data_IF_947291817917
#
_entry.id   IF_947291817917
#
_cell.length_a   1.000
_cell.length_b   1.000
_cell.length_c   1.000
_cell.angle_alpha   90.00
_cell.angle_beta   90.00
_cell.angle_gamma   90.00
#
_symmetry.space_group_name_H-M   'P 1'
#
loop_
_entity.id
_entity.type
_entity.pdbx_description
1 polymer ?
#
# COMPACT_ATOMS: atom_id res chain seq x y z
N UNK A 1 2.08 12.15 -0.28
CA UNK A 1 2.35 11.27 -0.42
C UNK A 1 2.17 10.38 0.88
N UNK A 2 1.06 9.43 0.78
CA UNK A 2 0.57 8.21 2.13
C UNK A 2 1.13 6.94 2.07
N UNK A 3 1.89 6.46 3.13
CA UNK A 3 2.19 5.01 2.98
C UNK A 3 1.46 4.03 4.09
N UNK A 4 0.84 3.25 3.54
CA UNK A 4 -0.25 2.37 4.43
C UNK A 4 0.81 1.17 5.25
N UNK A 5 0.46 1.12 6.40
CA UNK A 5 1.55 -0.32 7.16
C UNK A 5 0.23 -1.28 6.99
N UNK A 6 0.80 -2.18 6.29
CA UNK A 6 0.50 -3.61 6.54
C UNK A 6 1.18 -4.60 6.92
N UNK A 7 0.41 -5.55 7.13
CA UNK A 7 1.50 -6.87 8.20
C UNK A 7 -0.17 -7.77 8.55
N UNK A 8 0.73 -9.54 8.96
CA UNK A 8 -0.48 -9.88 9.29
C UNK A 8 -0.92 -9.33 11.26
N UNK A 9 -1.54 -9.88 11.71
CA UNK A 9 -1.67 -10.10 13.03
C UNK A 9 -0.58 -9.80 13.74
N UNK A 10 -0.53 -9.00 15.15
CA UNK A 10 0.61 -9.69 16.16
C UNK A 10 1.73 -9.49 15.51
N UNK A 11 2.37 -8.69 14.31
CA UNK A 11 3.61 -8.50 14.07
C UNK A 11 4.52 -7.55 14.22
N UNK A 12 3.48 -6.51 15.38
CA UNK A 12 3.95 -5.18 15.66
C UNK A 12 3.34 -4.03 15.19
N UNK A 13 2.74 -4.27 14.29
CA UNK A 13 2.59 -3.24 13.53
C UNK A 13 1.68 -1.74 14.09
N UNK A 14 1.45 -2.05 15.03
CA UNK A 14 0.55 -0.85 15.93
C UNK A 14 1.85 -0.27 16.85
N UNK A 15 2.54 -0.96 17.27
CA UNK A 15 4.06 -0.10 18.22
C UNK A 15 4.48 0.30 17.23
N UNK A 16 4.99 0.20 16.15
CA UNK A 16 6.02 0.63 15.08
C UNK A 16 5.14 1.74 14.27
N UNK A 17 3.91 2.21 14.31
CA UNK A 17 2.97 3.06 14.39
C UNK A 17 3.55 4.35 15.29
N UNK A 18 3.07 3.86 16.40
CA UNK A 18 2.94 4.78 17.94
C UNK A 18 4.25 5.08 17.86
N UNK A 19 5.60 4.11 17.68
CA UNK A 19 6.53 4.84 18.08
C UNK A 19 7.37 5.70 16.69
N UNK A 20 6.80 5.35 15.28
CA UNK A 20 7.12 6.84 14.45
C UNK A 20 6.21 8.08 14.54
N UNK A 21 4.95 7.71 14.92
CA UNK A 21 3.72 9.05 15.35
C UNK A 21 4.09 9.53 16.55
N UNK A 22 4.88 9.05 17.40
CA UNK A 22 5.27 9.71 18.88
C UNK A 22 6.21 10.63 18.49
N UNK A 23 7.52 10.06 17.79
CA UNK A 23 8.27 11.03 17.62
C UNK A 23 8.29 11.99 16.55
N UNK A 24 7.51 12.23 15.90
CA UNK A 24 6.60 13.20 15.04
C UNK A 24 6.35 14.68 15.16
N UNK A 25 5.26 14.68 16.57
CA UNK A 25 4.20 15.77 16.38
C UNK A 25 3.77 16.08 17.79
N UNK A 26 3.90 17.17 17.74
CA UNK A 26 2.88 18.01 19.44
C UNK A 26 1.67 18.50 18.00
N UNK A 27 0.49 17.85 18.74
CA UNK A 27 -0.55 17.97 17.98
C UNK A 27 -0.86 20.00 17.45
N UNK A 28 -0.41 19.77 16.36
CA UNK A 28 -0.79 20.88 15.81
C UNK A 28 -2.21 20.18 14.87
N UNK A 29 -3.53 21.10 15.33
CA UNK A 29 -5.01 20.58 15.18
C UNK A 29 -5.39 20.77 13.34
N UNK A 30 -4.89 19.52 12.79
CA UNK A 30 -5.33 19.61 11.36
C UNK A 30 -7.15 19.04 11.34
N UNK A 31 -8.36 20.02 10.87
CA UNK A 31 -9.39 20.17 11.01
C UNK A 31 -10.07 19.44 10.25
N UNK A 32 -9.98 18.32 9.68
CA UNK A 32 -10.69 17.30 8.60
C UNK A 32 -9.58 15.91 8.65
N UNK A 33 -10.18 15.23 10.38
CA UNK A 33 -10.38 13.46 9.92
C UNK A 33 -11.71 13.08 10.32
N UNK A 34 -12.50 12.60 9.19
CA UNK A 34 -13.75 12.18 8.95
C UNK A 34 -13.70 10.97 9.51
N UNK A 35 -13.62 9.78 10.42
CA UNK A 35 -13.66 8.38 10.22
C UNK A 35 -13.50 7.71 9.59
N UNK A 36 -11.88 8.34 9.34
CA UNK A 36 -10.44 7.44 8.92
C UNK A 36 -9.81 6.79 9.57
N UNK A 37 -8.75 5.59 8.77
CA UNK A 37 -7.74 5.14 9.34
C UNK A 37 -6.96 5.47 10.24
N UNK A 38 -6.13 5.14 11.28
CA UNK A 38 -5.28 5.84 12.26
C UNK A 38 -4.31 6.31 11.21
N UNK A 39 -4.47 8.16 11.07
CA UNK A 39 -3.22 8.78 10.41
C UNK A 39 -2.69 9.21 11.08
N UNK A 40 -0.97 8.66 11.14
CA UNK A 40 -0.31 9.87 11.85
C UNK A 40 0.69 10.66 10.47
N UNK A 41 1.34 11.56 11.00
CA UNK A 41 2.33 12.24 10.25
C UNK A 41 3.63 11.99 11.10
N UNK A 42 4.40 12.25 9.78
CA UNK A 42 5.83 12.47 10.34
C UNK A 42 6.76 12.79 9.73
N UNK A 43 8.43 13.93 10.73
CA UNK A 43 8.98 14.41 9.70
C UNK A 43 9.68 13.97 9.00
N UNK A 44 10.33 13.78 7.90
CA UNK A 44 11.48 12.97 7.13
C UNK A 44 12.36 13.82 7.75
N UNK A 45 13.90 13.49 8.22
CA UNK A 45 14.75 13.48 8.92
C UNK A 45 15.65 13.73 7.63
N UNK A 46 16.04 15.24 7.50
CA UNK A 46 17.41 15.61 6.85
C UNK A 46 17.82 16.86 7.29
N UNK A 47 19.48 16.11 7.31
CA UNK A 47 20.28 17.08 8.06
C UNK A 47 20.83 18.29 7.25
N UNK A 48 20.52 17.59 5.58
CA UNK A 48 20.90 19.16 4.61
C UNK A 48 19.78 20.65 5.65
N UNK A 49 18.47 20.41 6.15
CA UNK A 49 18.38 21.50 6.06
C UNK A 49 18.52 22.35 7.23
N UNK A 50 19.51 21.67 8.31
CA UNK A 50 20.03 22.15 9.23
C UNK A 50 21.72 23.18 8.39
N UNK A 51 22.08 22.11 7.77
CA UNK A 51 23.35 22.68 7.29
C UNK A 51 23.31 24.19 6.42
N UNK A 52 22.03 24.42 5.60
CA UNK A 52 21.23 25.22 4.83
C UNK A 52 21.12 26.38 5.99
N UNK A 53 20.13 26.21 7.25
CA UNK A 53 19.96 26.83 8.48
C UNK A 53 21.02 27.42 8.88
N UNK A 54 22.64 27.14 9.04
CA UNK A 54 23.43 27.19 9.26
C UNK A 54 24.17 28.48 8.49
N UNK A 55 23.84 28.18 6.82
CA UNK A 55 23.96 29.58 6.74
C UNK A 55 22.76 30.61 6.16
N UNK A 56 21.64 30.05 5.84
CA UNK A 56 20.94 31.03 5.89
C UNK A 56 19.72 30.68 7.28
N UNK A 57 19.87 31.40 7.86
CA UNK A 57 19.33 31.51 9.39
C UNK A 57 17.88 31.97 8.95
N UNK A 58 16.63 30.84 9.66
CA UNK A 58 15.51 31.64 8.98
C UNK A 58 14.79 31.41 10.85
N UNK A 59 13.17 31.91 10.78
CA UNK A 59 12.89 31.76 12.25
C UNK A 59 12.21 30.26 12.53
N UNK A 60 12.15 29.08 11.35
CA UNK A 60 11.66 28.30 11.61
C UNK A 60 12.80 27.62 9.99
N UNK A 61 12.44 26.02 10.84
CA UNK A 61 12.75 25.03 9.89
C UNK A 61 11.55 24.13 9.56
N UNK A 62 11.04 23.94 8.51
CA UNK A 62 9.60 23.16 7.80
C UNK A 62 10.21 21.74 7.32
N UNK A 63 10.48 20.82 7.98
CA UNK A 63 10.75 19.34 7.41
C UNK A 63 9.93 19.21 6.22
N UNK A 64 10.08 18.15 5.57
CA UNK A 64 9.06 17.52 4.39
C UNK A 64 8.19 16.37 5.30
N UNK A 65 7.14 16.30 5.03
CA UNK A 65 5.95 15.18 5.71
C UNK A 65 6.52 14.18 5.02
N UNK A 66 5.91 12.93 5.97
CA UNK A 66 5.44 11.71 5.56
C UNK A 66 3.58 11.02 6.05
N UNK A 67 2.80 11.24 5.80
CA UNK A 67 2.08 10.33 6.27
C UNK A 67 1.91 8.89 5.89
N UNK A 68 1.42 8.50 7.03
CA UNK A 68 1.54 7.37 7.78
C UNK A 68 0.46 6.23 8.14
N UNK A 69 -0.57 6.10 7.08
CA UNK A 69 -1.45 4.89 7.57
C UNK A 69 -1.85 3.85 7.86
N UNK A 70 -1.81 3.58 9.07
CA UNK A 70 -2.07 2.50 9.96
C UNK A 70 -3.24 1.14 9.31
N UNK A 71 -2.90 0.27 8.32
CA UNK A 71 -3.93 -0.32 7.62
C UNK A 71 -4.62 -1.49 8.44
N UNK A 72 -5.38 -2.60 8.81
CA UNK A 72 -5.74 -3.21 9.86
C UNK A 72 -5.45 -4.32 9.41
N UNK A 73 -5.14 -5.21 10.51
CA UNK A 73 -4.12 -6.57 9.89
C UNK A 73 -5.00 -7.56 8.78
N UNK A 74 -4.39 -7.78 8.09
CA UNK A 74 -4.64 -8.78 6.67
C UNK A 74 -4.86 -10.01 7.59
N UNK A 75 -5.74 -11.02 7.12
CA UNK A 75 -5.90 -11.73 7.49
C UNK A 75 -6.10 -12.78 5.83
N UNK A 76 -5.79 -13.93 5.91
CA UNK A 76 -5.99 -14.94 4.34
C UNK A 76 -7.87 -14.73 4.45
N UNK A 77 -7.63 -14.96 3.12
CA UNK A 77 -9.41 -14.78 2.69
C UNK A 77 -9.87 -13.48 2.68
N UNK A 78 -8.98 -11.73 2.64
CA UNK A 78 -9.14 -10.82 2.38
C UNK A 78 -9.92 -10.53 0.84
N UNK A 79 -9.76 -11.25 -0.35
CA UNK A 79 -9.98 -10.76 -1.44
C UNK A 79 -11.38 -11.29 -1.65
N UNK A 80 -11.66 -12.99 -0.78
CA UNK A 80 -12.98 -13.84 -0.69
C UNK A 80 -13.98 -12.96 -0.64
N UNK A 81 -14.37 -11.63 -0.25
CA UNK A 81 -15.40 -10.83 -0.09
C UNK A 81 -16.05 -11.11 1.62
N UNK A 82 -16.14 -11.63 2.22
CA UNK A 82 -16.27 -11.35 3.74
C UNK A 82 -15.67 -10.12 4.29
N UNK A 83 -17.22 -8.80 4.60
CA UNK A 83 -17.00 -7.80 4.23
C UNK A 83 -15.87 -6.75 5.09
N UNK A 84 -14.92 -7.58 5.84
CA UNK A 84 -13.80 -6.53 6.63
C UNK A 84 -12.40 -6.53 5.48
N UNK A 85 -12.74 -8.01 4.70
CA UNK A 85 -11.36 -7.60 3.87
C UNK A 85 -11.47 -6.68 2.94
N UNK A 86 -12.93 -6.84 2.36
CA UNK A 86 -13.04 -5.33 0.99
C UNK A 86 -12.65 -4.22 1.26
N UNK A 87 -12.79 -3.55 2.67
CA UNK A 87 -12.86 -2.49 3.74
C UNK A 87 -10.91 -2.15 3.97
N UNK A 88 -10.41 -3.35 3.89
CA UNK A 88 -9.08 -2.92 3.85
C UNK A 88 -8.24 -2.87 2.51
N UNK A 89 -8.74 -3.83 1.89
CA UNK A 89 -8.11 -3.17 0.30
C UNK A 89 -8.45 -1.70 0.08
N UNK A 90 -9.55 -1.33 0.45
CA UNK A 90 -10.13 -0.04 -0.48
C UNK A 90 -8.74 1.19 0.85
N UNK A 91 -8.64 0.52 1.80
CA UNK A 91 -7.43 1.57 2.27
C UNK A 91 -5.88 1.31 1.57
N UNK A 92 -6.04 -0.04 1.50
CA UNK A 92 -4.43 0.21 0.37
C UNK A 92 -4.68 0.56 -0.84
N UNK A 93 -5.97 0.75 -1.56
CA UNK A 93 -6.55 1.55 -2.86
C UNK A 93 -5.68 2.90 -2.69
N UNK A 94 -6.16 3.83 -1.97
CA UNK A 94 -5.76 5.05 -1.36
C UNK A 94 -4.66 5.65 -0.50
N UNK A 95 -3.41 4.47 -0.85
CA UNK A 95 -2.03 5.08 -0.65
C UNK A 95 -1.44 4.40 -1.82
N UNK A 96 0.17 5.95 -1.72
CA UNK A 96 0.80 5.89 -2.58
C UNK A 96 1.95 4.50 -2.42
N UNK A 97 2.21 4.08 -1.48
CA UNK A 97 3.13 3.21 -0.64
C UNK A 97 2.53 2.14 -0.13
N UNK A 98 3.16 0.57 0.25
CA UNK A 98 3.14 0.28 1.36
C UNK A 98 4.50 -0.33 2.04
N UNK A 99 4.18 -0.12 3.65
CA UNK A 99 5.25 -0.67 4.26
C UNK A 99 4.37 -2.03 4.56
N UNK A 100 5.13 -3.28 4.29
CA UNK A 100 5.36 -4.50 4.70
C UNK A 100 5.59 -4.86 6.56
N UNK A 101 5.47 -4.59 7.23
CA UNK A 101 5.95 -5.59 8.49
C UNK A 101 5.89 -6.80 8.88
N UNK A 102 7.05 -7.82 9.00
CA UNK A 102 6.93 -8.72 8.73
C UNK A 102 8.11 -9.22 10.13
N UNK A 103 6.94 -10.62 10.89
CA UNK A 103 7.41 -10.67 12.14
C UNK A 103 8.68 -11.74 12.12
N UNK A 104 9.92 -11.24 11.72
CA UNK A 104 11.13 -12.23 12.53
C UNK A 104 11.25 -12.28 13.95
N UNK A 105 10.55 -12.36 15.03
CA UNK A 105 11.32 -12.70 16.38
C UNK A 105 9.79 -13.76 16.86
N UNK A 106 10.39 -14.75 17.53
CA UNK A 106 9.47 -15.91 18.72
C UNK A 106 9.62 -15.16 19.68
N UNK A 107 8.08 -15.61 20.08
CA UNK A 107 7.87 -14.92 21.49
C UNK A 107 6.50 -16.03 22.10
N UNK A 108 6.25 -16.74 23.02
CA UNK A 108 5.82 -17.58 23.75
C UNK A 108 4.19 -16.57 24.00
N UNK A 109 4.29 -15.61 24.36
CA UNK A 109 3.20 -14.75 24.75
C UNK A 109 2.52 -13.93 23.78
N UNK A 110 2.95 -14.92 22.42
CA UNK A 110 2.21 -13.95 21.43
C UNK A 110 2.32 -14.91 20.20
N UNK A 111 0.82 -15.12 19.91
CA UNK A 111 0.22 -16.06 19.10
C UNK A 111 0.43 -15.70 18.02
N UNK A 112 1.14 -16.71 16.92
CA UNK A 112 0.70 -16.58 15.47
C UNK A 112 -0.09 -16.93 15.21
N UNK A 113 -0.89 -16.35 13.96
CA UNK A 113 -2.01 -16.73 12.86
C UNK A 113 -1.97 -18.10 12.50
N UNK A 114 -1.27 -18.89 11.95
CA UNK A 114 -0.83 -19.94 11.64
C UNK A 114 -0.18 -20.60 12.83
N UNK A 115 -0.23 -20.28 14.11
CA UNK A 115 0.45 -21.19 14.52
C UNK A 115 2.44 -21.38 15.17
N UNK A 116 2.84 -20.96 13.87
CA UNK A 116 4.21 -21.36 13.86
C UNK A 116 4.52 -19.54 12.48
N UNK A 117 6.06 -19.09 13.55
CA UNK A 117 6.24 -17.75 12.65
C UNK A 117 7.24 -18.27 11.70
N UNK A 118 6.87 -17.63 10.21
CA UNK A 118 7.25 -17.85 8.86
C UNK A 118 7.45 -16.48 8.43
N UNK A 119 8.34 -16.07 8.27
CA UNK A 119 8.48 -14.65 7.58
C UNK A 119 8.57 -14.64 6.48
N UNK A 120 8.75 -16.08 5.51
CA UNK A 120 8.29 -15.93 3.92
C UNK A 120 7.17 -16.31 3.65
N UNK A 121 6.36 -17.50 4.67
CA UNK A 121 5.09 -17.60 4.19
C UNK A 121 4.24 -16.04 4.70
N UNK A 122 4.50 -15.58 5.68
CA UNK A 122 4.00 -14.64 6.05
C UNK A 122 3.81 -13.26 4.82
N UNK A 123 4.87 -12.81 3.98
CA UNK A 123 4.86 -12.63 3.40
C UNK A 123 4.61 -12.49 1.74
N UNK A 124 4.60 -14.05 1.46
CA UNK A 124 3.42 -14.31 0.31
C UNK A 124 2.07 -14.51 0.36
N UNK A 125 1.69 -14.69 1.63
CA UNK A 125 0.66 -14.42 1.96
C UNK A 125 -0.18 -13.20 1.69
N UNK A 126 0.61 -12.21 2.32
CA UNK A 126 -0.37 -10.53 1.86
C UNK A 126 0.32 -10.53 0.22
N UNK A 127 1.12 -10.82 -0.41
CA UNK A 127 1.55 -10.73 -1.50
C UNK A 127 0.28 -11.61 -2.20
N UNK A 128 0.08 -12.32 -2.35
CA UNK A 128 -0.87 -13.32 -2.88
C UNK A 128 -2.46 -12.79 -2.88
N UNK A 129 -3.18 -12.61 -2.00
CA UNK A 129 -4.11 -11.21 -1.23
C UNK A 129 -4.19 -10.17 -1.79
N UNK A 130 -3.10 -9.43 -2.68
CA UNK A 130 -2.97 -7.87 -3.14
C UNK A 130 -2.68 -8.36 -4.52
N UNK A 131 -2.71 -9.61 -4.98
CA UNK A 131 -2.81 -10.13 -6.45
C UNK A 131 -4.02 -10.74 -6.77
N UNK A 132 -5.03 -11.23 -5.76
CA UNK A 132 -6.02 -11.57 -6.15
C UNK A 132 -6.72 -10.49 -6.38
N UNK A 133 -7.07 -9.44 -5.46
CA UNK A 133 -7.90 -8.48 -5.68
C UNK A 133 -6.82 -7.27 -6.77
N UNK A 134 -5.92 -7.27 -7.45
CA UNK A 134 -5.69 -7.15 -8.62
C UNK A 134 -6.01 -7.58 -9.86
N UNK A 135 -6.18 -8.94 -9.77
CA UNK A 135 -6.79 -9.97 -10.72
C UNK A 135 -8.10 -9.40 -11.04
N UNK A 136 -9.07 -9.52 -9.79
CA UNK A 136 -10.60 -9.05 -9.63
C UNK A 136 -11.08 -8.29 -10.76
N UNK A 137 -9.29 -6.21 -10.47
CA UNK A 137 -9.94 -4.97 -10.94
C UNK A 137 -9.61 -5.60 -12.41
N UNK A 138 -8.71 -6.14 -12.73
CA UNK A 138 -8.51 -6.32 -14.01
C UNK A 138 -9.00 -6.73 -14.84
N UNK A 139 -9.58 -8.38 -14.37
CA UNK A 139 -10.75 -8.91 -15.24
C UNK A 139 -12.09 -7.89 -15.31
N UNK A 140 -12.56 -7.28 -14.34
CA UNK A 140 -13.53 -6.16 -14.40
C UNK A 140 -13.36 -4.95 -15.47
N UNK A 141 -12.12 -5.10 -15.46
CA UNK A 141 -11.71 -3.46 -16.15
C UNK A 141 -11.35 -4.06 -17.84
N UNK A 142 -10.82 -5.08 -17.98
CA UNK A 142 -10.88 -6.08 -19.39
C UNK A 142 -12.12 -5.85 -19.76
N UNK A 143 -13.09 -7.08 -19.52
CA UNK A 143 -14.44 -7.13 -19.92
C UNK A 143 -15.23 -5.41 -20.03
N UNK A 144 -14.70 -4.19 -19.22
CA UNK A 144 -15.36 -3.32 -19.97
C UNK A 144 -15.01 -2.64 -20.86
N UNK A 145 -13.11 -2.36 -20.94
CA UNK A 145 -12.77 -2.49 -22.37
C UNK A 145 -12.83 -2.99 -23.33
N UNK A 146 -13.05 -4.76 -23.48
CA UNK A 146 -13.23 -5.25 -24.58
C UNK A 146 -14.81 -4.68 -25.39
N UNK A 147 -15.54 -4.73 -24.35
CA UNK A 147 -17.79 -3.85 -24.79
C UNK A 147 -16.98 -2.88 -25.46
N UNK A 148 -16.05 -1.84 -25.14
CA UNK A 148 -16.23 -0.66 -26.15
C UNK A 148 -14.69 -0.81 -27.16
N UNK A 149 -13.56 -1.40 -27.15
CA UNK A 149 -12.99 -2.03 -28.10
C UNK A 149 -13.68 -2.48 -29.65
N UNK A 150 -15.18 -2.81 -29.10
CA UNK A 150 -15.77 -3.85 -30.34
C UNK A 150 -16.44 -2.69 -31.33
N UNK A 151 -16.51 -1.26 -30.44
CA UNK A 151 -17.18 -0.18 -31.34
C UNK A 151 -16.15 0.57 -31.67
N UNK A 152 -15.04 0.12 -31.78
CA UNK A 152 -13.92 0.91 -32.95
C UNK A 152 -12.44 1.81 -32.30
N UNK A 153 -13.39 2.04 -30.91
CA UNK A 153 -12.20 2.57 -30.37
C UNK A 153 -10.89 2.74 -29.73
N UNK A 154 -10.02 3.64 -30.29
CA UNK A 154 -8.75 2.98 -30.22
C UNK A 154 -7.78 3.26 -28.89
N UNK A 155 -8.32 4.33 -27.83
CA UNK A 155 -7.91 4.00 -26.61
C UNK A 155 -8.47 2.87 -25.76
N UNK A 156 -9.51 2.46 -25.92
CA UNK A 156 -10.03 1.29 -25.37
C UNK A 156 -9.27 0.04 -25.80
N UNK A 157 -8.87 -0.21 -27.20
CA UNK A 157 -8.04 -1.32 -27.76
C UNK A 157 -6.49 -1.16 -27.19
N UNK A 158 -6.10 0.39 -26.99
CA UNK A 158 -4.63 0.07 -26.48
C UNK A 158 -5.02 -0.73 -24.99
N UNK A 159 -6.11 -0.17 -24.08
CA UNK A 159 -6.44 -0.09 -23.09
C UNK A 159 -6.27 -1.77 -22.53
N UNK A 160 -7.38 -2.47 -23.45
CA UNK A 160 -7.81 -3.83 -23.12
C UNK A 160 -5.87 -4.48 -23.65
N UNK A 161 -5.27 -4.32 -24.57
CA UNK A 161 -3.69 -5.14 -24.63
C UNK A 161 -3.39 -4.80 -23.19
N UNK A 162 -2.81 -3.97 -23.15
CA UNK A 162 -2.84 -3.50 -21.41
C UNK A 162 -3.03 -4.27 -20.77
N UNK A 163 -4.33 -4.62 -20.24
CA UNK A 163 -5.31 -5.16 -19.16
C UNK A 163 -4.99 -7.10 -19.15
N UNK A 164 -4.46 -7.09 -20.95
CA UNK A 164 -4.20 -8.61 -21.05
C UNK A 164 -2.75 -8.67 -20.60
N UNK A 165 -2.05 -8.30 -21.08
CA UNK A 165 -0.83 -8.47 -20.15
C UNK A 165 -0.85 -8.44 -18.89
N UNK A 166 -1.29 -7.22 -18.19
CA UNK A 166 -1.35 -7.38 -16.70
C UNK A 166 -2.34 -8.43 -16.44
N UNK A 167 -3.09 -9.55 -17.20
CA UNK A 167 -3.81 -10.40 -16.27
C UNK A 167 -3.18 -11.66 -16.44
N UNK A 168 -2.25 -11.88 -17.72
CA UNK A 168 -1.47 -12.97 -18.03
C UNK A 168 -0.21 -13.27 -16.84
N UNK A 169 0.57 -11.85 -16.65
CA UNK A 169 1.52 -11.74 -15.68
C UNK A 169 0.50 -11.91 -14.02
N UNK A 170 -0.35 -11.74 -13.68
CA UNK A 170 -1.18 -12.23 -12.45
C UNK A 170 -1.36 -13.73 -12.55
N UNK A 171 -1.64 -14.44 -13.88
CA UNK A 171 -1.84 -15.65 -13.72
C UNK A 171 -0.58 -16.17 -13.61
N UNK A 172 0.30 -15.79 -13.76
CA UNK A 172 1.67 -16.63 -13.57
C UNK A 172 2.41 -16.70 -12.09
N UNK A 173 1.29 -15.59 -11.21
CA UNK A 173 1.66 -15.58 -9.53
C UNK A 173 2.67 -14.34 -9.84
N UNK A 174 2.75 -13.64 -10.22
CA UNK A 174 3.65 -12.26 -10.30
C UNK A 174 3.05 -10.90 -10.09
N UNK A 175 3.69 -9.97 -9.21
CA UNK A 175 2.78 -8.70 -9.22
C UNK A 175 3.31 -7.48 -10.01
N UNK A 176 1.82 -7.14 -10.55
CA UNK A 176 2.05 -5.91 -11.46
C UNK A 176 3.32 -4.90 -11.14
N UNK A 177 4.06 -4.95 -9.92
CA UNK A 177 5.11 -3.99 -9.62
C UNK A 177 6.20 -4.19 -10.49
N UNK A 178 6.29 -5.37 -10.61
CA UNK A 178 7.48 -5.97 -11.54
C UNK A 178 7.37 -5.63 -12.94
N UNK A 179 6.28 -5.27 -13.82
CA UNK A 179 5.62 -5.22 -14.62
C UNK A 179 6.13 -4.12 -15.59
N UNK A 180 7.18 -3.94 -16.62
CA UNK A 180 7.86 -2.83 -17.31
C UNK A 180 7.12 -2.58 -18.86
N UNK A 181 6.81 -1.58 -19.27
CA UNK A 181 5.99 -1.69 -20.29
C UNK A 181 7.60 -0.39 -21.68
N UNK A 182 7.48 -0.53 -22.84
CA UNK A 182 8.40 0.15 -23.68
C UNK A 182 7.87 1.24 -23.97
N UNK A 183 7.02 1.11 -23.74
CA UNK A 183 5.72 2.41 -24.15
C UNK A 183 5.27 3.51 -22.60
N UNK A 184 6.06 4.49 -22.57
CA UNK A 184 5.65 5.53 -21.55
C UNK A 184 3.85 5.80 -21.24
N UNK A 185 3.64 5.87 -22.79
CA UNK A 185 1.75 5.36 -22.71
C UNK A 185 0.56 4.58 -22.09
N UNK A 186 1.78 3.42 -22.26
CA UNK A 186 1.25 2.06 -21.97
C UNK A 186 1.14 2.10 -20.53
N UNK A 187 2.14 2.44 -19.74
CA UNK A 187 2.47 2.10 -18.32
C UNK A 187 1.38 3.44 -17.67
N UNK A 188 0.55 4.26 -18.48
CA UNK A 188 -0.05 5.45 -17.58
C UNK A 188 -1.26 4.55 -17.43
N UNK A 189 -1.61 3.77 -18.23
CA UNK A 189 -2.80 3.07 -18.71
C UNK A 189 -3.61 1.76 -17.47
#
# INVERSE_FOLDING_TARGET
>A
MEAGIVGLPNVGKSTLFNALTAAGIASENYPFCTIEPNVGIVNVPDPRLEIIHQYIPTDKVIPAILRLVDIAGIVRGASEGEGLGNKFLSHIRNVDAILHVVRCFENGDVIHVEGKVDPISDIETIDIELMLADMQTVESAKQKAAKTARSGNAEAKSRLAVLEVCAARLAEEKPLRGLTFDNPDQQKI
#
